data_IF_667524742923
#
_entry.id   IF_667524742923
#
_cell.length_a   1.000
_cell.length_b   1.000
_cell.length_c   1.000
_cell.angle_alpha   90.00
_cell.angle_beta   90.00
_cell.angle_gamma   90.00
#
_symmetry.space_group_name_H-M   'P 1'
#
loop_
_entity.id
_entity.type
_entity.pdbx_description
1 polymer ?
#
# COMPACT_ATOMS: atom_id res chain seq x y z
N UNK A 1 16.41 3.85 -4.63
CA UNK A 1 16.00 5.02 -4.57
C UNK A 1 16.88 6.09 -3.69
N UNK A 2 17.59 6.84 -3.81
CA UNK A 2 18.99 7.34 -3.29
C UNK A 2 18.37 8.65 -3.06
N UNK A 3 18.35 8.52 -1.37
CA UNK A 3 17.41 9.78 -0.53
C UNK A 3 18.93 10.66 -0.43
N UNK A 4 18.96 12.19 -1.12
CA UNK A 4 20.33 12.67 -1.00
C UNK A 4 19.58 13.68 -0.02
N UNK A 5 20.54 13.34 1.39
CA UNK A 5 20.87 14.22 2.20
C UNK A 5 19.49 14.92 2.82
N UNK A 6 18.54 15.08 2.63
CA UNK A 6 17.83 15.40 4.08
C UNK A 6 16.85 14.46 4.68
N UNK A 7 16.92 14.26 5.65
CA UNK A 7 15.83 13.68 6.62
C UNK A 7 14.14 13.91 6.25
N UNK A 8 13.69 13.27 5.40
CA UNK A 8 12.36 13.01 4.79
C UNK A 8 11.40 13.35 6.13
N UNK A 9 10.26 14.58 5.69
CA UNK A 9 9.27 14.22 6.55
C UNK A 9 7.95 13.73 5.81
N UNK A 10 8.04 12.56 6.20
CA UNK A 10 7.46 11.38 4.75
C UNK A 10 5.69 11.99 4.83
N UNK A 11 5.12 12.44 5.98
CA UNK A 11 3.68 13.08 6.16
C UNK A 11 3.39 13.92 5.04
N UNK A 12 4.01 14.57 4.91
CA UNK A 12 4.62 15.71 3.61
C UNK A 12 4.76 15.55 2.43
N UNK A 13 5.69 14.31 2.51
CA UNK A 13 6.76 13.68 1.44
C UNK A 13 6.19 12.59 0.68
N UNK A 14 5.54 12.16 0.89
CA UNK A 14 4.56 10.77 0.61
C UNK A 14 2.78 11.01 0.25
N UNK A 15 2.64 11.15 -0.60
CA UNK A 15 1.19 11.18 -0.76
C UNK A 15 0.37 9.93 -1.53
N UNK A 16 -0.61 9.48 -1.01
CA UNK A 16 -1.39 7.99 -1.78
C UNK A 16 -2.66 9.13 -2.66
N UNK A 17 -2.94 8.76 -3.82
CA UNK A 17 -3.84 9.33 -4.46
C UNK A 17 -4.24 8.37 -4.96
N UNK A 18 -6.40 8.77 -4.18
CA UNK A 18 -7.15 7.04 -4.69
C UNK A 18 -8.48 8.47 -5.55
N UNK A 19 -8.44 7.96 -6.54
CA UNK A 19 -9.46 8.42 -7.14
C UNK A 19 -11.08 8.30 -6.30
N UNK A 20 -12.44 8.34 -7.03
CA UNK A 20 -13.54 7.88 -6.15
C UNK A 20 -14.03 6.29 -6.39
N UNK A 21 -13.58 5.94 -7.55
CA UNK A 21 -14.15 5.11 -8.03
C UNK A 21 -13.73 3.73 -7.28
N UNK A 22 -11.90 3.61 -7.02
CA UNK A 22 -11.42 3.16 -5.53
C UNK A 22 -11.58 2.72 -4.47
N UNK A 23 -12.20 4.09 -4.19
CA UNK A 23 -12.47 4.16 -2.83
C UNK A 23 -13.74 3.75 -2.66
N UNK A 24 -14.60 3.89 -2.95
CA UNK A 24 -15.95 3.26 -3.33
C UNK A 24 -15.90 1.30 -3.13
N UNK A 25 -14.35 1.23 -4.43
CA UNK A 25 -14.11 -0.42 -4.01
C UNK A 25 -13.71 -1.10 -2.88
N UNK A 26 -12.97 0.17 -2.38
CA UNK A 26 -12.02 -0.31 -0.93
C UNK A 26 -13.47 -0.72 0.20
N UNK A 27 -14.58 0.63 0.13
CA UNK A 27 -15.57 0.50 0.75
C UNK A 27 -16.45 -1.15 0.71
N UNK A 28 -16.64 -1.58 -1.00
CA UNK A 28 -17.28 -2.30 -0.94
C UNK A 28 -16.29 -3.70 -0.38
N UNK A 29 -15.12 -3.84 -0.50
CA UNK A 29 -14.60 -4.88 -0.15
C UNK A 29 -14.53 -5.02 1.41
N UNK A 30 -15.07 -3.95 2.05
CA UNK A 30 -14.94 -4.09 3.32
C UNK A 30 -16.50 -4.65 3.65
N UNK A 31 -17.49 -4.26 3.15
CA UNK A 31 -18.92 -4.32 3.26
C UNK A 31 -19.05 -6.08 2.98
N UNK A 32 -18.09 -6.49 2.27
CA UNK A 32 -18.67 -8.45 1.52
C UNK A 32 -17.57 -8.54 2.46
N UNK A 33 -16.84 -8.42 3.39
CA UNK A 33 -15.94 -9.37 4.29
C UNK A 33 -16.48 -9.10 5.56
N UNK A 34 -17.56 -8.04 6.07
CA UNK A 34 -18.16 -8.17 7.12
C UNK A 34 -18.91 -9.36 7.60
N UNK A 35 -18.24 -9.74 8.84
CA UNK A 35 -17.75 -8.88 10.19
C UNK A 35 -16.36 -9.42 9.91
N UNK A 36 -15.69 -10.27 9.22
CA UNK A 36 -14.20 -10.10 8.73
C UNK A 36 -13.71 -9.15 8.79
N UNK A 37 -12.39 -8.51 8.35
CA UNK A 37 -11.73 -8.30 8.23
C UNK A 37 -11.42 -8.08 6.62
N UNK A 38 -11.74 -6.93 5.41
CA UNK A 38 -11.17 -7.30 4.56
C UNK A 38 -9.88 -6.63 4.23
N UNK A 39 -9.64 -7.31 3.40
CA UNK A 39 -7.32 -7.75 2.73
C UNK A 39 -7.92 -6.88 1.12
N UNK A 40 -6.43 -6.66 0.72
CA UNK A 40 -6.82 -6.01 -0.47
C UNK A 40 -5.35 -5.54 -1.28
N UNK A 41 -4.93 -5.32 -1.93
CA UNK A 41 -4.00 -5.09 -3.07
C UNK A 41 -3.68 -4.07 -4.02
N UNK A 42 -3.10 -2.73 -3.92
CA UNK A 42 -3.18 -1.36 -4.50
C UNK A 42 -2.51 -1.55 -5.35
N UNK A 43 -2.25 -0.87 -6.24
CA UNK A 43 -1.21 -1.65 -7.72
C UNK A 43 -1.37 0.35 -8.47
N UNK A 44 -0.25 0.45 -8.73
CA UNK A 44 -0.01 1.88 -9.11
C UNK A 44 1.27 2.07 -9.69
N UNK A 45 1.22 3.48 -10.15
CA UNK A 45 2.69 4.59 -9.97
C UNK A 45 3.23 4.97 -9.05
N UNK A 46 4.43 4.84 -9.15
CA UNK A 46 5.38 6.10 -8.09
C UNK A 46 5.94 7.17 -9.03
N UNK A 47 5.19 8.57 -8.69
CA UNK A 47 6.00 9.50 -9.43
C UNK A 47 6.37 10.42 -8.38
N UNK A 48 7.85 10.99 -9.15
CA UNK A 48 9.38 11.41 -7.98
C UNK A 48 8.36 12.99 -8.55
N UNK A 49 8.24 14.33 -8.16
CA UNK A 49 7.16 15.17 -8.22
C UNK A 49 8.70 16.15 -7.35
N UNK A 50 9.39 17.11 -8.58
CA UNK A 50 10.07 18.02 -7.99
C UNK A 50 9.56 18.70 -7.27
N UNK A 51 10.48 19.78 -6.07
CA UNK A 51 10.44 20.54 -5.32
C UNK A 51 10.44 21.61 -5.97
N UNK A 52 9.47 23.02 -6.68
CA UNK A 52 9.66 23.86 -7.09
C UNK A 52 10.48 25.19 -6.24
N UNK A 53 10.43 24.88 -4.90
CA UNK A 53 10.90 25.55 -4.20
C UNK A 53 12.20 25.41 -3.23
N UNK A 54 12.35 24.22 -3.43
CA UNK A 54 13.67 23.47 -3.09
C UNK A 54 14.59 22.60 -4.06
N UNK A 55 15.71 23.07 -4.40
CA UNK A 55 16.76 22.36 -5.12
C UNK A 55 17.17 20.85 -4.49
N UNK A 56 16.95 20.40 -5.21
CA UNK A 56 17.53 18.63 -4.89
C UNK A 56 16.48 18.09 -4.06
N UNK A 57 15.09 18.52 -3.61
CA UNK A 57 13.80 17.68 -2.92
C UNK A 57 12.52 17.23 -3.84
N UNK A 58 12.19 16.50 -3.12
CA UNK A 58 10.98 15.98 -4.27
C UNK A 58 9.83 15.24 -3.14
N UNK A 59 8.71 15.45 -3.76
CA UNK A 59 7.74 14.50 -3.54
C UNK A 59 7.47 13.17 -3.96
N UNK A 60 6.95 12.02 -3.32
CA UNK A 60 6.75 11.08 -3.95
C UNK A 60 4.96 10.97 -3.81
N UNK A 61 4.74 10.25 -5.43
CA UNK A 61 2.91 10.19 -5.48
C UNK A 61 2.99 9.16 -5.53
N UNK A 62 1.98 8.38 -4.59
CA UNK A 62 1.83 6.91 -4.97
C UNK A 62 0.36 7.28 -5.77
N UNK A 63 0.05 6.75 -6.80
CA UNK A 63 -1.02 7.14 -7.88
C UNK A 63 -2.02 5.51 -7.92
N UNK A 64 -2.88 5.67 -7.09
CA UNK A 64 -3.42 3.90 -7.28
C UNK A 64 -4.32 4.35 -8.67
N UNK A 65 -4.09 3.32 -9.05
CA UNK A 65 -4.75 2.60 -10.55
C UNK A 65 -5.73 1.59 -10.67
N UNK A 66 -5.63 0.32 -9.44
CA UNK A 66 -6.08 -0.56 -9.45
C UNK A 66 -6.44 -0.96 -7.91
N UNK A 67 -7.52 -1.24 -7.47
CA UNK A 67 -7.53 -2.22 -6.50
C UNK A 67 -8.04 -3.41 -6.85
N UNK A 68 -7.95 -4.65 -6.15
CA UNK A 68 -7.74 -6.12 -6.35
C UNK A 68 -8.05 -6.72 -4.38
N UNK A 69 -9.50 -6.61 -4.58
CA UNK A 69 -9.96 -7.04 -3.32
C UNK A 69 -9.64 -8.49 -3.28
N UNK A 70 -9.38 -9.23 -2.42
CA UNK A 70 -9.10 -10.60 -1.97
C UNK A 70 -10.02 -11.00 -1.41
N UNK A 71 -10.57 -12.51 -1.86
CA UNK A 71 -12.17 -13.08 -1.24
C UNK A 71 -11.48 -13.35 0.19
N UNK A 72 -12.69 -13.73 1.19
CA UNK A 72 -12.79 -13.46 2.51
C UNK A 72 -12.56 -14.87 2.75
N UNK A 73 -12.34 -15.99 1.64
CA UNK A 73 -13.04 -17.63 2.17
C UNK A 73 -11.95 -17.97 2.92
N UNK A 74 -10.78 -17.30 3.12
CA UNK A 74 -10.05 -18.24 4.15
C UNK A 74 -9.32 -17.43 4.91
N UNK A 75 -9.94 -17.02 6.32
CA UNK A 75 -9.77 -16.35 7.54
C UNK A 75 -8.58 -14.82 6.83
N UNK A 76 -8.76 -14.17 6.50
CA UNK A 76 -8.81 -12.50 5.86
C UNK A 76 -7.30 -11.84 6.72
N UNK A 77 -6.64 -12.39 7.34
CA UNK A 77 -5.50 -11.03 7.84
C UNK A 77 -4.67 -10.68 6.61
N UNK A 78 -4.58 -9.85 6.29
CA UNK A 78 -2.99 -9.93 5.73
C UNK A 78 -1.71 -10.96 6.10
N UNK A 79 -1.43 -11.18 7.41
CA UNK A 79 -1.02 -12.61 7.59
C UNK A 79 -1.01 -14.00 6.65
N UNK A 80 -2.39 -13.86 6.63
CA UNK A 80 -2.29 -15.50 5.31
C UNK A 80 -1.75 -14.79 3.88
N UNK A 81 -1.64 -13.88 3.75
CA UNK A 81 -1.71 -12.82 2.35
C UNK A 81 0.10 -13.31 2.20
N UNK A 82 0.30 -12.98 3.18
CA UNK A 82 2.45 -12.79 3.27
C UNK A 82 3.09 -14.43 3.60
N UNK A 83 1.85 -15.29 4.03
CA UNK A 83 2.33 -16.39 4.53
C UNK A 83 2.14 -17.20 3.36
N UNK A 84 1.17 -16.63 1.96
CA UNK A 84 1.33 -17.61 0.82
C UNK A 84 2.25 -16.74 -0.14
N UNK A 85 3.19 -16.98 -0.24
CA UNK A 85 4.56 -16.35 -1.58
C UNK A 85 3.69 -16.57 -2.49
N UNK A 86 3.39 -17.58 -2.93
CA UNK A 86 3.11 -18.44 -4.10
C UNK A 86 2.20 -17.72 -4.98
N UNK A 87 1.07 -17.46 -4.28
CA UNK A 87 -0.06 -16.80 -4.32
C UNK A 87 -0.16 -15.30 -4.71
N UNK A 88 0.48 -14.78 -4.00
CA UNK A 88 0.82 -13.30 -3.57
C UNK A 88 1.78 -12.69 -5.30
N UNK A 89 2.69 -14.03 -5.14
CA UNK A 89 3.81 -13.43 -6.57
C UNK A 89 2.84 -14.26 -7.76
N UNK A 90 1.76 -14.85 -7.92
CA UNK A 90 1.27 -15.11 -9.27
C UNK A 90 -0.40 -14.14 -9.02
N UNK A 91 -0.47 -12.88 -7.79
CA UNK A 91 -1.37 -11.96 -8.30
C UNK A 91 -0.76 -10.67 -9.00
N UNK A 92 0.64 -10.82 -8.06
CA UNK A 92 1.46 -9.19 -8.34
C UNK A 92 1.59 -9.50 -9.99
N UNK A 93 2.05 -10.56 -10.62
CA UNK A 93 2.45 -11.18 -12.07
C UNK A 93 1.22 -10.55 -12.88
N UNK A 94 0.50 -11.37 -12.55
CA UNK A 94 -1.01 -11.48 -13.26
C UNK A 94 -1.66 -9.76 -13.42
N UNK A 95 -0.95 -8.71 -12.52
CA UNK A 95 -1.42 -7.36 -12.31
C UNK A 95 -0.63 -6.44 -13.15
N UNK A 96 0.71 -6.86 -12.80
CA UNK A 96 1.70 -6.04 -13.65
C UNK A 96 1.82 -6.05 -14.87
N UNK A 97 1.90 -7.90 -15.37
CA UNK A 97 2.85 -8.04 -16.78
C UNK A 97 1.71 -8.21 -17.82
N UNK A 98 0.57 -8.61 -17.62
CA UNK A 98 -0.45 -8.91 -18.55
C UNK A 98 -1.16 -8.06 -19.18
N UNK A 99 -0.49 -6.26 -19.11
CA UNK A 99 -0.71 -5.46 -19.32
C UNK A 99 0.02 -4.59 -19.99
N UNK A 100 0.46 -4.80 -21.46
CA UNK A 100 1.38 -4.41 -22.14
C UNK A 100 1.30 -2.44 -22.31
N UNK A 101 0.32 -2.04 -22.12
CA UNK A 101 0.21 -0.55 -22.22
C UNK A 101 0.50 0.01 -20.43
N UNK A 102 0.51 -0.65 -19.60
CA UNK A 102 0.75 -0.39 -17.77
C UNK A 102 2.33 -1.08 -17.71
N UNK A 103 3.42 -0.76 -18.59
CA UNK A 103 4.67 -1.17 -17.89
C UNK A 103 5.36 -0.66 -16.62
N UNK A 104 4.77 0.43 -16.17
CA UNK A 104 5.05 0.83 -14.91
C UNK A 104 4.11 0.80 -13.90
N UNK A 105 3.41 0.01 -14.03
CA UNK A 105 1.80 -0.48 -13.12
C UNK A 105 3.19 -1.25 -11.58
N UNK A 106 3.31 -1.08 -10.63
CA UNK A 106 3.65 -2.50 -9.61
C UNK A 106 3.09 -1.99 -8.38
N UNK A 107 2.77 -3.26 -7.65
CA UNK A 107 2.46 -2.94 -6.14
C UNK A 107 3.21 -1.54 -5.15
N UNK A 108 1.65 -1.15 -5.10
CA UNK A 108 2.50 0.16 -3.62
C UNK A 108 1.61 0.26 -2.74
N UNK A 109 0.64 -0.74 -2.60
CA UNK A 109 0.49 -1.13 -1.05
C UNK A 109 -0.59 -1.87 -0.96
N UNK A 110 -0.92 -2.32 0.31
CA UNK A 110 -1.84 -3.59 1.41
C UNK A 110 -2.78 -2.64 1.93
N UNK A 111 -4.10 -3.06 1.58
CA UNK A 111 -5.12 -2.65 2.12
C UNK A 111 -5.71 -3.74 3.08
N UNK A 112 -6.14 -2.83 4.35
CA UNK A 112 -7.02 -4.20 4.92
C UNK A 112 -8.07 -3.13 6.11
N UNK A 113 -8.93 -3.92 6.53
CA UNK A 113 -9.96 -2.95 7.15
C UNK A 113 -9.83 -3.65 9.21
N UNK A 114 -9.68 -2.59 9.49
CA UNK A 114 -10.52 -2.70 11.29
C UNK A 114 -11.75 -2.80 11.60
N UNK A 115 -12.13 -3.53 12.79
CA UNK A 115 -13.43 -3.43 12.98
C UNK A 115 -13.49 -2.18 13.65
N UNK A 116 -12.86 -1.88 13.69
CA UNK A 116 -13.00 -0.24 14.46
C UNK A 116 -11.45 0.56 14.97
N UNK A 117 -11.13 1.61 13.90
CA UNK A 117 -10.08 2.46 14.17
C UNK A 117 -8.67 2.33 12.65
N UNK A 118 -8.16 3.09 12.59
CA UNK A 118 -7.39 3.02 11.46
C UNK A 118 -5.86 3.08 11.84
N UNK A 119 -5.58 2.54 13.09
CA UNK A 119 -4.15 2.86 13.50
C UNK A 119 -3.81 1.36 13.65
N UNK A 120 -2.65 1.00 13.23
CA UNK A 120 -1.69 -0.45 12.66
C UNK A 120 -1.99 -0.96 13.94
N UNK A 121 -2.52 -2.16 14.12
CA UNK A 121 -1.91 -2.65 15.37
C UNK A 121 -0.69 -3.38 15.24
N UNK A 122 -0.44 -4.24 16.77
CA UNK A 122 1.07 -4.96 16.70
C UNK A 122 1.22 -6.04 15.10
N UNK A 123 0.52 -6.97 15.29
CA UNK A 123 0.66 -7.50 13.80
C UNK A 123 1.17 -7.01 13.22
N UNK A 124 0.33 -5.73 12.54
CA UNK A 124 0.78 -4.71 11.12
C UNK A 124 2.17 -4.43 11.06
N UNK A 125 2.21 -4.20 12.51
CA UNK A 125 3.57 -3.19 12.37
C UNK A 125 4.47 -4.28 12.53
N UNK A 126 4.69 -5.80 12.99
CA UNK A 126 5.38 -6.57 12.57
C UNK A 126 5.58 -7.14 10.92
N UNK A 127 4.45 -7.21 10.80
CA UNK A 127 4.31 -7.56 8.98
C UNK A 127 5.01 -6.62 8.44
N UNK A 128 4.60 -5.43 8.32
CA UNK A 128 5.54 -4.11 7.73
C UNK A 128 6.88 -4.25 8.13
N UNK A 129 7.70 -4.41 8.96
CA UNK A 129 8.88 -4.81 9.31
C UNK A 129 9.99 -5.94 8.68
N UNK A 130 8.52 -6.77 8.47
CA UNK A 130 9.18 -8.44 7.67
C UNK A 130 9.25 -8.27 6.42
N UNK A 131 8.24 -6.80 6.26
CA UNK A 131 8.13 -7.11 4.14
C UNK A 131 9.48 -5.97 3.98
N UNK A 132 9.65 -5.36 4.92
CA UNK A 132 10.72 -4.39 4.56
C UNK A 132 12.20 -5.27 4.85
N UNK A 133 12.39 -5.80 5.72
CA UNK A 133 13.39 -6.85 5.75
C UNK A 133 13.35 -7.85 4.51
N UNK A 134 11.99 -8.52 4.33
CA UNK A 134 11.93 -9.26 3.17
C UNK A 134 12.45 -8.91 2.04
N UNK A 135 11.95 -7.76 1.70
CA UNK A 135 12.33 -6.60 0.38
C UNK A 135 14.09 -6.36 0.68
N UNK A 136 15.17 -6.26 1.45
CA UNK A 136 16.13 -6.34 1.14
C UNK A 136 16.94 -7.22 1.17
N UNK A 137 16.15 -8.55 0.75
CA UNK A 137 17.37 -9.92 0.70
C UNK A 137 17.43 -9.86 -0.81
N UNK A 138 19.05 -10.28 -1.01
CA UNK A 138 19.46 -9.66 -2.48
C UNK A 138 19.54 -10.25 -3.56
N UNK A 139 18.47 -11.74 -2.92
CA UNK A 139 18.38 -13.09 -4.29
C UNK A 139 17.15 -13.27 -4.79
N UNK A 140 16.47 -12.70 -4.91
CA UNK A 140 14.83 -12.59 -5.88
C UNK A 140 14.45 -11.12 -6.31
N UNK A 141 14.28 -10.93 -7.42
CA UNK A 141 13.87 -9.89 -8.22
C UNK A 141 12.59 -9.62 -7.90
N UNK A 142 11.93 -10.41 -7.46
CA UNK A 142 10.36 -10.05 -6.91
C UNK A 142 10.58 -9.99 -5.81
N UNK A 143 11.33 -9.81 -4.57
CA UNK A 143 11.68 -9.27 -3.10
C UNK A 143 11.24 -7.82 -2.99
N UNK A 144 11.95 -7.49 -3.59
CA UNK A 144 11.88 -5.85 -4.13
C UNK A 144 10.85 -4.94 -4.66
N UNK A 145 9.71 -5.98 -5.38
CA UNK A 145 7.73 -5.36 -5.00
C UNK A 145 7.39 -5.05 -3.94
N UNK A 146 8.05 -5.35 -2.34
CA UNK A 146 7.31 -5.51 -1.60
C UNK A 146 8.06 -4.10 -0.63
N UNK A 147 9.22 -3.26 -1.15
CA UNK A 147 9.68 -1.80 -0.67
C UNK A 147 8.44 -1.09 -0.45
N UNK A 148 8.91 -0.21 0.48
CA UNK A 148 7.98 0.74 0.67
C UNK A 148 6.69 0.87 0.01
N UNK A 149 5.58 -0.55 0.25
CA UNK A 149 4.69 -0.37 0.53
C UNK A 149 3.88 0.50 1.41
N UNK A 150 2.91 1.37 1.39
CA UNK A 150 1.53 2.12 1.86
C UNK A 150 0.61 0.76 2.43
N UNK A 151 1.04 1.08 3.41
CA UNK A 151 -0.40 0.23 4.44
C UNK A 151 -1.67 0.89 5.01
N UNK A 152 -2.61 0.88 3.62
CA UNK A 152 -3.90 1.08 3.91
C UNK A 152 -4.91 0.97 5.02
N UNK A 153 -4.97 1.36 5.97
CA UNK A 153 -6.06 0.68 6.88
C UNK A 153 -7.24 1.47 6.96
N UNK A 154 -8.55 0.75 6.76
CA UNK A 154 -9.86 1.30 7.30
C UNK A 154 -10.85 1.41 8.09
N UNK A 155 -11.62 1.80 8.77
CA UNK A 155 -12.45 1.55 9.91
C UNK A 155 -13.70 1.22 9.39
N UNK A 156 -14.13 0.05 9.75
CA UNK A 156 -15.04 -0.88 9.17
C UNK A 156 -16.42 -0.24 9.44
N UNK A 157 -16.83 0.31 10.34
CA UNK A 157 -17.89 1.45 11.14
C UNK A 157 -18.19 2.27 9.90
N UNK A 158 -17.18 3.46 10.10
CA UNK A 158 -17.61 4.50 9.41
C UNK A 158 -16.49 4.90 8.01
N UNK A 159 -15.91 4.00 7.62
CA UNK A 159 -14.98 4.03 6.63
C UNK A 159 -14.23 5.21 6.53
N UNK A 160 -13.33 5.82 7.71
CA UNK A 160 -12.13 6.58 7.88
C UNK A 160 -11.14 5.76 7.76
N UNK A 161 -10.29 6.57 6.37
CA UNK A 161 -9.01 5.88 6.10
C UNK A 161 -7.92 6.04 6.71
N UNK A 162 -6.72 5.73 6.98
CA UNK A 162 -5.32 6.18 7.11
C UNK A 162 -4.19 5.32 6.27
N UNK A 163 -3.27 5.62 5.65
CA UNK A 163 -2.24 5.34 5.76
C UNK A 163 -1.20 5.41 6.15
N UNK A 164 -0.03 4.42 5.92
CA UNK A 164 1.11 4.44 6.81
C UNK A 164 2.24 3.77 5.51
N UNK A 165 3.43 4.15 6.37
CA UNK A 165 4.78 3.05 5.44
C UNK A 165 5.63 3.03 6.41
N UNK A 166 6.44 2.07 6.11
CA UNK A 166 7.36 1.39 7.06
C UNK A 166 9.02 1.89 6.25
N UNK A 167 9.49 2.61 7.43
CA UNK A 167 10.69 3.55 6.40
C UNK A 167 11.62 3.73 7.67
N UNK A 168 12.90 3.79 6.92
CA UNK A 168 14.01 4.33 7.99
C UNK A 168 13.78 3.34 9.46
N UNK A 169 13.43 2.02 9.95
CA UNK A 169 12.61 1.50 11.20
C UNK A 169 12.06 2.16 11.84
N UNK A 170 11.22 3.37 11.16
CA UNK A 170 10.12 3.60 12.03
C UNK A 170 8.85 3.84 11.13
N UNK A 171 7.51 3.19 11.96
CA UNK A 171 6.17 3.64 11.46
C UNK A 171 5.57 4.59 11.09
N UNK A 172 5.68 5.42 9.72
CA UNK A 172 5.14 7.02 9.10
C UNK A 172 3.89 7.02 8.99
N UNK A 173 2.83 7.80 9.42
CA UNK A 173 1.94 7.93 8.84
C UNK A 173 1.89 8.92 7.04
N UNK A 174 1.34 8.35 6.85
CA UNK A 174 1.39 9.23 4.70
C UNK A 174 0.15 9.75 4.43
N UNK A 175 -0.56 10.96 3.81
CA UNK A 175 -1.56 11.66 3.01
C UNK A 175 -2.05 11.02 2.16
N UNK A 176 -3.02 10.71 3.09
CA UNK A 176 -4.39 10.13 2.09
C UNK A 176 -5.11 11.04 1.22
N UNK A 177 -5.73 10.97 -0.28
CA UNK A 177 -5.63 12.23 -0.91
C UNK A 177 -6.82 11.67 -1.36
N UNK A 178 -8.25 11.64 -1.67
CA UNK A 178 -9.05 10.99 -1.72
C UNK A 178 -9.71 12.56 -3.34
N UNK A 179 -9.73 12.66 -4.30
CA UNK A 179 -9.78 13.29 -5.08
C UNK A 179 -11.63 13.08 -4.92
N UNK A 180 -12.47 14.34 -4.17
CA UNK A 180 -13.88 14.59 -4.18
C UNK A 180 -13.78 15.18 -5.99
N UNK A 181 -14.98 14.80 -7.15
CA UNK A 181 -15.26 15.55 -7.92
C UNK A 181 -16.16 16.35 -7.70
#
# INVERSE_FOLDING_TARGET
>A
MIYRGRRMKIQNDIKLLLNPEIFSNLIKCVENAFPNEACGLIFGNILEVANEQKEEDYYYHYICRKFRCLSPDKSSSVSFLIQNEELLHDIIINETEVNPNNKEMRLIGIFHSHPKGTSPSFTDMDQMKYLDYFSSIEHDYGNKAFKNLIWVIMDAVNNDINGYIYFEREIQQVNILSRKN
#
